data_IF_844431211589
#
_entry.id   IF_844431211589
#
_cell.length_a   1.000
_cell.length_b   1.000
_cell.length_c   1.000
_cell.angle_alpha   90.00
_cell.angle_beta   90.00
_cell.angle_gamma   90.00
#
_symmetry.space_group_name_H-M   'P 1'
#
loop_
_entity.id
_entity.type
_entity.pdbx_description
1 polymer ?
#
# COMPACT_ATOMS: atom_id res chain seq x y z
N UNK A 1 -11.15 -19.98 7.47
CA UNK A 1 -10.28 -18.92 7.50
C UNK A 1 -10.55 -17.75 7.67
N UNK A 2 -10.02 -16.61 7.97
CA UNK A 2 -10.68 -15.18 7.77
C UNK A 2 -9.68 -14.07 7.39
N UNK A 3 -9.89 -13.15 6.61
CA UNK A 3 -9.35 -12.28 5.83
C UNK A 3 -8.57 -11.12 7.04
N UNK A 4 -7.82 -10.66 6.98
CA UNK A 4 -7.15 -10.02 7.46
C UNK A 4 -6.43 -8.64 6.24
N UNK A 5 -7.11 -7.66 6.29
CA UNK A 5 -7.49 -6.49 5.35
C UNK A 5 -7.92 -7.07 4.31
N UNK A 6 -7.83 -6.29 3.16
CA UNK A 6 -8.68 -6.09 1.84
C UNK A 6 -8.21 -7.04 0.77
N UNK A 7 -8.21 -8.34 1.35
CA UNK A 7 -7.49 -9.71 0.61
C UNK A 7 -8.93 -10.28 -0.43
N UNK A 8 -8.04 -10.05 -1.63
CA UNK A 8 -8.87 -10.42 -3.12
C UNK A 8 -9.22 -12.58 -2.61
N UNK A 9 -10.01 -12.78 -2.23
CA UNK A 9 -10.88 -14.38 -2.32
C UNK A 9 -10.70 -14.98 -3.52
N UNK A 10 -10.96 -14.46 -4.72
CA UNK A 10 -10.91 -15.51 -5.84
C UNK A 10 -10.15 -15.83 -6.18
N UNK A 11 -9.04 -15.05 -6.24
CA UNK A 11 -7.65 -15.54 -6.42
C UNK A 11 -7.00 -16.65 -5.75
N UNK A 12 -7.70 -16.34 -4.38
CA UNK A 12 -6.66 -17.38 -3.38
C UNK A 12 -6.98 -18.87 -3.82
N UNK A 13 -7.61 -19.64 -4.40
CA UNK A 13 -7.60 -20.96 -4.91
C UNK A 13 -6.13 -20.95 -5.71
N UNK A 14 -5.30 -22.34 -5.37
CA UNK A 14 -3.76 -22.97 -5.89
C UNK A 14 -2.61 -21.98 -5.56
N UNK A 15 -2.88 -21.04 -4.97
CA UNK A 15 -2.12 -20.21 -4.12
C UNK A 15 -0.79 -20.57 -2.99
N UNK A 16 0.27 -20.61 -3.05
CA UNK A 16 1.17 -21.49 -2.03
C UNK A 16 0.81 -20.35 -0.88
N UNK A 17 1.46 -20.22 -0.08
CA UNK A 17 1.34 -19.68 1.47
C UNK A 17 2.42 -20.10 2.21
N UNK A 18 2.39 -19.21 3.48
CA UNK A 18 3.45 -19.36 4.12
C UNK A 18 2.51 -19.07 5.73
N UNK A 19 2.24 -20.11 6.63
CA UNK A 19 1.52 -20.12 8.05
C UNK A 19 2.63 -19.76 8.46
N UNK A 20 2.69 -18.60 9.66
CA UNK A 20 3.36 -18.32 10.39
C UNK A 20 3.13 -19.11 11.71
N UNK A 21 3.43 -20.16 12.12
CA UNK A 21 3.40 -20.84 13.47
C UNK A 21 4.12 -20.57 14.59
N UNK A 22 4.11 -21.56 15.87
CA UNK A 22 5.04 -21.41 16.54
C UNK A 22 5.85 -21.52 16.91
N UNK A 23 5.85 -22.51 15.87
CA UNK A 23 7.83 -23.43 15.78
C UNK A 23 8.36 -23.22 14.39
N UNK A 24 7.59 -22.20 13.72
CA UNK A 24 8.30 -21.19 12.73
C UNK A 24 7.49 -21.53 11.78
N UNK A 25 7.88 -21.00 10.44
CA UNK A 25 7.07 -20.89 9.03
C UNK A 25 6.42 -22.16 8.59
N UNK A 26 5.45 -22.77 8.39
CA UNK A 26 4.67 -23.95 7.69
C UNK A 26 4.48 -23.72 6.19
N UNK A 27 5.03 -24.39 5.61
CA UNK A 27 4.13 -24.44 3.85
C UNK A 27 2.94 -24.69 3.71
N UNK A 28 1.84 -24.25 2.83
CA UNK A 28 0.73 -24.67 2.56
C UNK A 28 0.37 -24.27 1.63
N UNK A 29 -0.77 -25.10 0.89
CA UNK A 29 -1.53 -24.02 0.01
C UNK A 29 -3.02 -23.62 -0.36
N UNK A 30 -3.47 -23.20 -0.58
CA UNK A 30 -5.06 -22.93 -0.39
C UNK A 30 -5.87 -24.18 -1.78
N UNK A 31 -6.42 -24.81 -1.02
CA UNK A 31 -7.09 -26.04 -1.39
C UNK A 31 -8.27 -25.37 -2.23
N UNK A 32 -8.55 -26.30 -3.52
CA UNK A 32 -9.96 -25.96 -4.37
C UNK A 32 -10.01 -27.27 -5.42
N UNK A 33 -11.25 -27.85 -5.70
CA UNK A 33 -11.53 -29.04 -6.24
C UNK A 33 -10.86 -29.00 -7.67
N UNK A 34 -10.60 -30.09 -8.04
CA UNK A 34 -10.20 -30.47 -9.67
C UNK A 34 -10.95 -29.53 -10.50
N UNK A 35 -10.79 -29.07 -11.71
CA UNK A 35 -12.21 -28.63 -12.33
C UNK A 35 -13.10 -29.19 -13.01
N UNK A 36 -12.79 -30.89 -13.14
CA UNK A 36 -13.29 -31.65 -14.02
C UNK A 36 -14.54 -32.51 -12.70
N UNK A 37 -14.24 -32.05 -11.34
CA UNK A 37 -15.22 -32.70 -10.06
C UNK A 37 -16.42 -32.15 -9.76
N UNK A 38 -16.33 -30.60 -10.25
CA UNK A 38 -17.09 -29.25 -9.77
C UNK A 38 -18.27 -29.44 -10.68
N UNK A 39 -19.39 -30.12 -10.38
CA UNK A 39 -20.33 -30.90 -10.92
C UNK A 39 -20.93 -29.18 -10.73
N UNK A 40 -21.57 -28.81 -12.12
CA UNK A 40 -22.86 -27.94 -12.43
C UNK A 40 -23.73 -28.53 -12.86
N UNK A 41 -25.22 -28.52 -12.71
CA UNK A 41 -25.93 -29.18 -13.10
C UNK A 41 -27.29 -27.88 -13.87
N UNK A 42 -28.19 -27.92 -14.13
CA UNK A 42 -29.44 -27.19 -14.66
C UNK A 42 -29.80 -26.52 -13.31
N UNK A 43 -30.13 -26.85 -11.49
CA UNK A 43 -30.21 -26.54 -10.83
C UNK A 43 -29.03 -26.11 -9.95
N UNK A 44 -27.65 -26.32 -10.21
CA UNK A 44 -26.59 -26.04 -9.47
C UNK A 44 -25.41 -25.40 -10.50
N UNK A 45 -25.14 -23.76 -9.74
CA UNK A 45 -23.94 -23.68 -10.34
C UNK A 45 -22.69 -24.22 -10.10
N UNK A 46 -21.45 -24.08 -10.73
CA UNK A 46 -19.82 -24.33 -10.55
C UNK A 46 -20.13 -23.12 -8.97
N UNK A 47 -19.14 -24.17 -7.98
CA UNK A 47 -19.07 -24.01 -6.86
C UNK A 47 -17.90 -22.76 -6.95
N UNK A 48 -18.33 -21.30 -6.40
CA UNK A 48 -16.70 -20.36 -6.30
C UNK A 48 -15.94 -20.14 -5.52
N UNK A 49 -14.87 -19.51 -5.36
CA UNK A 49 -14.31 -19.45 -4.29
C UNK A 49 -14.82 -18.43 -3.55
N UNK A 50 -15.22 -19.26 -2.04
CA UNK A 50 -15.48 -17.59 -1.01
C UNK A 50 -14.78 -17.78 0.19
N UNK A 51 -14.98 -16.91 1.19
CA UNK A 51 -13.96 -16.92 1.95
C UNK A 51 -14.74 -17.74 3.31
N UNK A 52 -15.64 -18.70 3.34
CA UNK A 52 -16.23 -19.67 3.80
C UNK A 52 -15.99 -20.78 3.23
N UNK A 53 -15.36 -21.04 2.59
CA UNK A 53 -15.67 -22.62 1.46
C UNK A 53 -13.40 -22.84 1.55
N UNK A 54 -13.15 -21.32 1.30
CA UNK A 54 -11.13 -21.59 1.44
C UNK A 54 -11.00 -22.01 2.32
N UNK A 55 -9.75 -23.50 2.25
CA UNK A 55 -9.02 -23.85 3.27
C UNK A 55 -7.41 -23.76 3.22
N UNK A 56 -6.76 -24.07 3.67
CA UNK A 56 -5.30 -24.20 3.63
C UNK A 56 -4.98 -25.63 3.80
N UNK A 57 -4.15 -26.26 3.23
CA UNK A 57 -3.61 -28.04 3.03
C UNK A 57 -2.01 -27.61 3.75
N UNK A 58 -1.79 -28.23 4.18
CA UNK A 58 -0.36 -27.94 4.73
C UNK A 58 0.31 -29.71 4.74
N UNK A 59 -0.70 -30.86 4.47
CA UNK A 59 -0.11 -32.05 4.40
C UNK A 59 -0.47 -32.77 5.11
N UNK A 60 -0.99 -32.44 6.64
CA UNK A 60 -1.08 -32.54 7.54
C UNK A 60 -2.63 -33.45 7.89
N UNK A 61 -2.89 -34.72 7.95
CA UNK A 61 -3.64 -35.54 8.20
C UNK A 61 -4.67 -35.97 8.96
N UNK A 62 -4.34 -35.45 9.92
CA UNK A 62 -5.75 -34.70 11.49
C UNK A 62 -5.24 -33.32 12.09
N UNK A 63 -6.03 -33.45 12.71
CA UNK A 63 -5.96 -32.22 13.91
C UNK A 63 -4.66 -31.47 14.74
N UNK A 64 -4.23 -32.98 15.44
CA UNK A 64 -2.80 -33.30 16.38
C UNK A 64 -1.38 -32.85 15.12
N UNK A 65 -2.05 -33.60 13.96
CA UNK A 65 -0.54 -33.34 13.14
C UNK A 65 -0.27 -31.78 12.67
N UNK A 66 -1.40 -30.95 12.13
CA UNK A 66 -1.44 -29.41 12.34
C UNK A 66 -0.86 -28.70 13.66
N UNK A 67 -1.13 -29.07 14.88
CA UNK A 67 -0.90 -28.88 16.13
C UNK A 67 1.02 -28.85 16.47
N UNK A 68 1.22 -29.88 16.18
CA UNK A 68 2.45 -30.41 15.91
C UNK A 68 3.39 -29.79 15.02
N UNK A 69 2.52 -29.57 13.77
CA UNK A 69 3.38 -28.47 12.79
C UNK A 69 3.59 -26.77 13.63
N UNK A 70 3.17 -26.25 14.76
CA UNK A 70 2.96 -25.16 15.25
C UNK A 70 2.07 -24.31 14.77
N UNK A 71 1.05 -24.67 13.94
CA UNK A 71 -0.37 -24.19 13.80
C UNK A 71 -1.15 -23.97 14.77
N UNK A 72 -1.72 -22.73 14.77
CA UNK A 72 -2.96 -22.45 16.37
C UNK A 72 -4.01 -21.26 15.45
N UNK A 73 -5.00 -21.50 16.48
CA UNK A 73 -5.77 -20.80 15.95
C UNK A 73 -5.22 -19.25 16.31
N UNK A 74 -4.89 -18.20 14.78
CA UNK A 74 -4.75 -16.82 15.23
C UNK A 74 -3.65 -16.71 14.04
N UNK A 75 -3.19 -18.24 13.95
CA UNK A 75 -2.05 -18.14 12.79
C UNK A 75 -2.29 -17.04 11.61
N UNK A 76 -1.27 -16.04 11.09
CA UNK A 76 -1.58 -15.15 9.82
C UNK A 76 -0.39 -16.24 9.01
N UNK A 77 -1.09 -16.41 7.72
CA UNK A 77 -1.02 -16.41 6.24
C UNK A 77 -0.39 -16.01 5.05
N UNK A 78 0.38 -15.60 4.92
CA UNK A 78 0.81 -14.98 3.84
C UNK A 78 1.35 -15.42 2.62
N UNK A 79 0.80 -15.02 1.39
CA UNK A 79 1.20 -15.39 0.20
C UNK A 79 2.43 -16.13 -0.44
N UNK A 80 3.19 -16.83 -0.78
CA UNK A 80 4.25 -17.10 -1.21
C UNK A 80 4.42 -16.60 -2.45
N UNK A 81 4.43 -15.50 -2.89
CA UNK A 81 4.98 -15.00 -4.19
C UNK A 81 6.05 -13.95 -4.20
N UNK A 82 6.99 -14.22 -5.16
CA UNK A 82 8.75 -13.57 -5.23
C UNK A 82 8.36 -12.27 -6.29
N UNK A 83 9.04 -12.04 -6.26
CA UNK A 83 10.24 -10.40 -7.30
C UNK A 83 10.20 -10.66 -8.42
N UNK A 84 9.82 -10.14 -9.34
CA UNK A 84 10.38 -10.29 -10.96
C UNK A 84 10.55 -8.64 -11.84
N UNK A 85 11.48 -8.73 -12.42
CA UNK A 85 11.22 -7.56 -13.78
C UNK A 85 10.97 -8.10 -14.27
N UNK A 86 9.90 -6.93 -15.82
CA UNK A 86 9.91 -7.60 -16.42
C UNK A 86 9.86 -6.55 -17.46
N UNK A 87 9.75 -6.52 -18.72
CA UNK A 87 10.17 -5.63 -20.01
C UNK A 87 9.65 -4.13 -19.48
N UNK A 88 10.65 -2.94 -20.16
CA UNK A 88 10.14 -1.91 -19.78
C UNK A 88 9.88 -1.35 -18.38
N UNK A 89 11.14 -1.88 -17.52
CA UNK A 89 11.11 -1.63 -16.40
C UNK A 89 10.08 -1.56 -14.89
N UNK A 90 9.01 -2.47 -15.46
CA UNK A 90 8.21 -2.88 -14.58
C UNK A 90 8.25 -4.01 -13.23
N UNK A 91 7.99 -3.34 -12.93
CA UNK A 91 8.33 -5.13 -11.25
C UNK A 91 7.32 -5.41 -10.88
N UNK A 92 6.85 -6.77 -10.82
CA UNK A 92 6.37 -7.37 -10.46
C UNK A 92 6.44 -7.79 -8.74
N UNK A 93 5.82 -8.24 -7.83
CA UNK A 93 5.55 -8.73 -6.68
C UNK A 93 4.23 -8.58 -5.46
N UNK A 94 4.68 -9.43 -4.45
CA UNK A 94 3.77 -9.18 -3.70
C UNK A 94 3.73 -8.30 -2.50
N UNK A 95 2.54 -7.32 -2.39
CA UNK A 95 2.68 -6.38 -1.15
C UNK A 95 3.51 -5.17 -1.33
N UNK A 96 3.62 -4.74 -2.64
CA UNK A 96 4.20 -3.10 -2.90
C UNK A 96 3.33 -2.37 -2.48
N UNK A 97 1.68 -2.55 -2.29
CA UNK A 97 0.42 -1.83 -1.49
C UNK A 97 1.04 -2.30 0.21
N UNK A 98 1.76 -1.33 1.19
CA UNK A 98 2.30 -0.15 0.70
C UNK A 98 3.84 -0.38 1.54
N UNK A 99 4.50 -1.36 0.93
CA UNK A 99 6.04 -1.98 1.27
C UNK A 99 7.03 -1.02 0.58
N UNK A 100 6.33 -0.94 -0.87
CA UNK A 100 6.95 -0.09 -1.54
C UNK A 100 7.28 1.62 -1.10
N UNK A 101 6.08 2.08 0.03
CA UNK A 101 6.21 3.37 0.34
C UNK A 101 7.30 3.18 1.49
N UNK A 102 6.96 2.56 2.64
CA UNK A 102 8.42 1.94 3.36
C UNK A 102 9.47 1.81 2.68
N UNK A 103 9.97 1.17 1.36
CA UNK A 103 11.13 1.55 0.91
C UNK A 103 11.72 2.94 0.38
N UNK A 104 10.56 3.83 -0.23
CA UNK A 104 10.43 4.88 -0.35
C UNK A 104 10.98 6.03 0.81
N UNK A 105 10.56 5.96 2.03
CA UNK A 105 10.80 6.66 3.17
C UNK A 105 12.06 6.65 3.72
N UNK A 106 12.62 5.23 3.22
CA UNK A 106 14.03 4.69 4.00
C UNK A 106 14.77 4.93 2.71
N UNK A 107 14.77 5.43 1.43
CA UNK A 107 15.53 5.76 0.68
C UNK A 107 15.67 7.69 0.70
N UNK A 108 14.18 8.18 1.28
CA UNK A 108 14.67 9.51 1.04
C UNK A 108 15.47 9.73 2.74
N UNK A 109 15.71 9.26 3.90
CA UNK A 109 16.62 8.91 4.83
C UNK A 109 17.74 8.81 4.25
N UNK A 110 18.08 8.23 3.58
CA UNK A 110 19.36 7.35 3.24
C UNK A 110 20.47 8.56 2.23
N UNK A 111 19.05 9.34 1.70
CA UNK A 111 20.09 10.55 0.65
C UNK A 111 20.51 11.65 1.53
N UNK A 112 19.30 11.60 2.79
CA UNK A 112 19.21 13.17 3.22
C UNK A 112 20.89 12.34 4.85
N UNK A 113 21.18 11.67 4.84
CA UNK A 113 22.35 11.06 5.83
C UNK A 113 23.48 11.19 4.36
N UNK A 114 23.16 10.20 3.31
CA UNK A 114 24.36 10.49 2.23
C UNK A 114 24.91 11.83 1.84
N UNK A 115 24.10 13.10 1.07
CA UNK A 115 23.98 14.04 1.23
C UNK A 115 25.02 15.13 2.26
N UNK A 116 24.62 14.63 3.53
CA UNK A 116 24.72 15.42 4.57
C UNK A 116 24.03 16.31 5.08
N UNK A 117 22.64 16.38 4.53
CA UNK A 117 21.18 17.44 4.77
C UNK A 117 21.36 17.41 6.24
N UNK A 118 21.50 18.27 6.81
CA UNK A 118 20.60 19.03 7.87
C UNK A 118 19.57 19.80 7.85
N UNK A 119 18.53 19.23 8.44
CA UNK A 119 16.92 19.66 8.58
C UNK A 119 17.03 21.15 9.87
N UNK A 120 15.92 22.07 9.67
CA UNK A 120 15.82 22.88 10.72
C UNK A 120 15.03 22.67 11.45
N UNK A 121 14.58 21.00 11.80
CA UNK A 121 13.08 20.39 12.23
C UNK A 121 13.51 19.29 12.72
N UNK A 122 12.67 18.56 13.57
CA UNK A 122 12.93 17.17 13.58
C UNK A 122 11.96 16.36 12.59
N UNK A 123 12.56 15.12 12.15
CA UNK A 123 12.19 14.20 10.92
C UNK A 123 11.55 13.10 11.67
N UNK A 124 10.59 12.65 11.75
CA UNK A 124 10.26 11.47 11.94
C UNK A 124 9.67 10.90 11.02
N UNK A 125 10.09 9.55 10.47
CA UNK A 125 10.38 8.58 9.44
C UNK A 125 9.59 7.41 9.78
N UNK A 126 8.03 7.02 9.89
CA UNK A 126 7.34 6.43 10.11
C UNK A 126 6.60 5.12 9.13
N UNK A 127 6.54 4.09 9.49
CA UNK A 127 6.25 2.86 8.79
C UNK A 127 5.50 2.53 9.63
N UNK A 128 3.75 2.49 9.64
CA UNK A 128 2.58 2.35 9.98
C UNK A 128 2.36 1.01 9.43
N UNK A 129 1.76 0.30 10.88
CA UNK A 129 0.69 -1.16 10.41
C UNK A 129 -0.20 -1.09 11.17
N UNK A 130 -1.21 -1.68 10.48
CA UNK A 130 -2.86 -2.27 10.82
C UNK A 130 -3.43 -0.47 9.84
N UNK A 131 -2.68 -0.42 8.32
CA UNK A 131 -3.34 0.60 7.38
C UNK A 131 -4.62 -0.17 6.87
N UNK A 132 -4.82 -1.09 6.34
CA UNK A 132 -5.71 -2.32 6.15
C UNK A 132 -6.68 -3.22 6.69
N UNK A 133 -6.14 -2.31 7.67
CA UNK A 133 -7.71 -2.64 9.14
C UNK A 133 -8.24 -1.28 9.57
N UNK A 134 -8.29 -0.13 9.03
CA UNK A 134 -8.66 1.03 9.58
C UNK A 134 -7.53 2.09 9.76
N UNK A 135 -6.32 2.11 9.62
CA UNK A 135 -4.96 3.25 9.63
C UNK A 135 -4.92 3.44 11.17
N UNK A 136 -4.91 2.41 12.12
CA UNK A 136 -4.77 1.92 13.31
C UNK A 136 -3.52 2.58 14.43
N UNK A 137 -2.70 2.23 13.14
CA UNK A 137 -1.73 2.63 13.70
C UNK A 137 -1.36 3.96 13.28
N UNK A 138 -1.60 4.54 11.98
CA UNK A 138 -1.54 5.72 11.55
C UNK A 138 -1.94 6.47 12.92
N UNK A 139 -3.10 6.33 13.34
CA UNK A 139 -4.44 6.96 14.54
C UNK A 139 -3.41 7.21 15.88
N UNK A 140 -2.52 5.51 16.04
CA UNK A 140 -1.73 5.97 17.35
C UNK A 140 -0.79 6.78 16.90
N UNK A 141 -0.13 7.07 16.06
CA UNK A 141 1.50 7.33 15.84
C UNK A 141 1.30 8.92 15.57
N UNK A 142 0.06 9.73 15.09
CA UNK A 142 -0.15 10.85 14.68
C UNK A 142 -0.46 11.31 16.38
N UNK A 143 -1.58 10.85 17.13
CA UNK A 143 -1.75 11.08 18.03
C UNK A 143 -0.40 11.61 19.14
N UNK A 144 0.50 10.90 19.12
CA UNK A 144 1.73 10.49 19.47
C UNK A 144 2.97 11.68 19.29
N UNK A 145 2.79 12.10 18.34
CA UNK A 145 4.45 12.16 17.79
C UNK A 145 3.44 14.33 17.77
N UNK A 146 2.28 14.31 17.40
CA UNK A 146 1.83 15.40 17.15
C UNK A 146 2.51 16.38 16.30
N UNK A 147 2.82 16.03 14.81
CA UNK A 147 3.74 16.14 13.72
C UNK A 147 2.41 18.16 13.32
N UNK A 148 3.60 19.11 13.25
CA UNK A 148 3.10 20.37 12.63
C UNK A 148 2.42 20.02 10.97
N UNK A 149 3.35 19.12 10.37
CA UNK A 149 3.49 18.34 9.03
C UNK A 149 3.63 16.98 8.62
N UNK A 150 2.36 16.67 7.86
CA UNK A 150 2.58 15.14 7.37
C UNK A 150 2.51 15.18 6.14
N UNK A 151 3.73 14.78 5.27
CA UNK A 151 4.11 13.64 3.53
C UNK A 151 3.61 12.22 4.28
N UNK A 152 2.43 11.90 3.08
CA UNK A 152 1.92 10.67 3.86
C UNK A 152 2.42 10.26 2.15
N UNK A 153 2.43 8.84 1.96
CA UNK A 153 3.20 7.79 0.85
C UNK A 153 2.44 6.82 0.47
N UNK A 154 1.37 6.47 -0.22
CA UNK A 154 0.82 5.47 -0.38
C UNK A 154 0.62 5.02 -1.91
N UNK A 155 -0.28 4.18 -2.35
CA UNK A 155 0.07 3.50 -4.16
C UNK A 155 -1.13 3.84 -3.81
N UNK A 156 -1.40 4.07 -5.75
CA UNK A 156 -3.21 4.63 -6.10
C UNK A 156 -3.33 3.43 -7.35
N UNK A 157 -4.60 4.08 -8.04
CA UNK A 157 -4.31 3.31 -9.13
C UNK A 157 -4.52 3.49 -10.66
N UNK A 158 -3.19 2.70 -11.41
CA UNK A 158 -3.33 2.72 -12.44
C UNK A 158 -4.45 2.22 -13.15
N UNK A 159 -5.06 3.79 -13.95
CA UNK A 159 -6.48 3.63 -14.73
C UNK A 159 -5.94 3.02 -16.10
N UNK A 160 -4.83 2.83 -16.52
CA UNK A 160 -4.71 1.92 -17.98
C UNK A 160 -5.49 0.61 -17.68
N UNK A 161 -5.16 0.10 -16.71
CA UNK A 161 -5.52 -1.54 -16.18
C UNK A 161 -6.78 -1.49 -17.31
N UNK A 162 -7.14 -2.71 -17.79
CA UNK A 162 -8.71 -3.34 -18.29
C UNK A 162 -9.28 -3.27 -17.56
N UNK A 163 -10.50 -2.75 -17.85
CA UNK A 163 -12.32 -2.61 -17.12
C UNK A 163 -11.80 -1.63 -15.58
N UNK A 164 -10.69 -0.87 -15.28
CA UNK A 164 -11.11 0.48 -15.01
C UNK A 164 -11.40 1.65 -15.28
N UNK A 165 -12.37 2.49 -14.89
CA UNK A 165 -13.21 3.79 -15.58
C UNK A 165 -12.67 4.36 -15.38
N UNK A 166 -11.44 4.90 -16.48
CA UNK A 166 -11.14 6.68 -15.58
C UNK A 166 -12.28 7.82 -15.50
N UNK A 167 -12.89 7.52 -15.82
CA UNK A 167 -14.29 9.02 -15.49
C UNK A 167 -14.22 8.76 -13.79
N UNK A 168 -14.64 7.94 -13.34
CA UNK A 168 -14.70 7.62 -11.78
C UNK A 168 -13.42 7.43 -11.55
N UNK A 169 -12.17 6.94 -11.44
CA UNK A 169 -11.19 6.92 -10.80
C UNK A 169 -9.79 7.78 -11.46
N UNK A 170 -10.27 9.10 -11.97
CA UNK A 170 -8.90 9.84 -13.00
C UNK A 170 -8.30 9.04 -13.63
N UNK A 171 -7.33 9.84 -14.22
CA UNK A 171 -6.24 9.23 -15.29
C UNK A 171 -5.19 9.25 -14.57
N UNK A 172 -4.80 7.88 -14.11
CA UNK A 172 -3.02 7.80 -13.65
C UNK A 172 -2.63 6.76 -13.82
N UNK A 173 -1.17 6.93 -14.27
CA UNK A 173 -1.01 5.59 -15.17
C UNK A 173 0.88 5.10 -14.71
N UNK A 174 1.10 3.94 -14.69
CA UNK A 174 3.17 4.09 -14.25
C UNK A 174 3.32 4.39 -15.16
N UNK A 175 4.74 4.87 -14.80
CA UNK A 175 5.63 5.17 -15.59
C UNK A 175 5.51 6.84 -15.86
N UNK A 176 4.44 7.46 -15.60
CA UNK A 176 4.12 9.18 -15.04
C UNK A 176 4.39 9.38 -14.00
N UNK A 177 4.79 9.53 -13.06
CA UNK A 177 5.40 9.94 -11.98
C UNK A 177 4.11 9.76 -10.92
N UNK A 178 4.74 10.26 -9.73
CA UNK A 178 3.28 10.37 -8.70
C UNK A 178 2.50 10.70 -8.88
N UNK A 179 1.56 10.89 -8.40
CA UNK A 179 -0.14 11.20 -8.42
C UNK A 179 -0.02 12.04 -6.89
N UNK A 180 -0.47 13.03 -7.46
CA UNK A 180 -0.66 14.14 -6.09
C UNK A 180 -2.38 14.38 -5.97
N UNK A 181 -2.67 14.19 -4.81
CA UNK A 181 -4.02 14.18 -4.58
C UNK A 181 -4.71 15.43 -4.16
N UNK A 182 -5.62 15.58 -4.31
CA UNK A 182 -6.42 16.90 -3.95
C UNK A 182 -7.78 16.35 -3.66
N UNK A 183 -8.03 16.30 -1.84
CA UNK A 183 -8.97 15.82 -1.06
C UNK A 183 -9.28 16.62 0.07
N UNK A 184 -10.75 16.39 1.04
CA UNK A 184 -11.00 17.04 1.42
C UNK A 184 -10.03 16.94 3.30
N UNK A 185 -8.91 15.59 3.31
CA UNK A 185 -7.44 15.28 4.03
C UNK A 185 -6.73 15.55 3.16
N UNK A 186 -6.53 16.60 2.29
CA UNK A 186 -5.25 16.86 1.54
C UNK A 186 -5.27 18.45 1.82
N UNK A 187 -4.23 19.21 2.37
CA UNK A 187 -3.89 20.59 2.73
C UNK A 187 -3.37 20.78 1.77
N UNK A 188 -4.30 22.05 1.08
CA UNK A 188 -4.43 23.07 -0.15
C UNK A 188 -2.29 23.68 -0.11
N UNK A 189 -2.18 24.28 0.72
CA UNK A 189 -0.53 25.13 0.72
C UNK A 189 0.09 24.09 0.50
N UNK A 190 0.28 23.02 1.56
CA UNK A 190 1.09 22.12 1.49
C UNK A 190 0.96 21.44 0.28
N UNK A 191 0.21 20.47 -0.68
CA UNK A 191 0.20 20.54 -1.90
C UNK A 191 0.77 21.32 -2.95
N UNK A 192 0.07 22.99 -3.05
CA UNK A 192 0.88 23.80 -3.75
C UNK A 192 2.31 23.95 -3.71
N UNK A 193 2.80 23.73 -2.29
CA UNK A 193 4.31 24.23 -2.37
C UNK A 193 4.87 22.34 -2.76
N UNK A 194 4.05 21.19 -2.76
CA UNK A 194 5.08 19.83 -3.38
C UNK A 194 5.12 20.26 -4.55
N UNK A 195 3.89 21.18 -5.51
CA UNK A 195 4.02 20.95 -6.73
C UNK A 195 4.70 21.94 -7.42
N UNK A 196 5.05 22.76 -6.23
CA UNK A 196 5.81 23.81 -7.03
C UNK A 196 7.20 23.07 -7.08
N UNK A 197 7.69 22.30 -6.20
CA UNK A 197 8.56 21.53 -5.70
C UNK A 197 9.28 20.96 -7.36
N UNK A 198 8.02 19.74 -7.31
CA UNK A 198 7.87 19.15 -8.43
C UNK A 198 8.22 19.47 -10.12
N UNK A 199 7.45 21.27 -10.05
CA UNK A 199 8.07 21.75 -11.21
C UNK A 199 9.47 22.52 -11.40
N UNK A 200 9.88 23.03 -10.30
CA UNK A 200 10.99 23.17 -10.26
C UNK A 200 12.12 22.30 -9.88
N UNK A 201 12.06 21.25 -9.53
CA UNK A 201 12.83 20.03 -10.08
C UNK A 201 12.75 19.14 -11.06
N UNK A 202 11.85 19.55 -12.46
CA UNK A 202 11.70 18.91 -13.47
C UNK A 202 11.09 17.41 -13.04
N UNK A 203 10.14 17.31 -12.10
CA UNK A 203 9.83 15.57 -11.92
C UNK A 203 8.61 15.70 -12.42
N UNK A 204 7.95 14.50 -12.89
CA UNK A 204 6.83 14.23 -13.60
C UNK A 204 6.22 13.88 -12.47
N UNK A 205 4.80 15.09 -12.33
CA UNK A 205 3.89 14.39 -11.70
C UNK A 205 2.43 14.39 -12.30
N UNK A 206 1.42 13.61 -12.03
CA UNK A 206 0.01 13.08 -12.26
C UNK A 206 -0.77 13.78 -11.30
N UNK A 207 -1.91 14.13 -11.48
CA UNK A 207 -3.00 14.50 -10.44
C UNK A 207 -4.19 13.92 -10.38
N UNK A 208 -4.91 13.56 -9.10
CA UNK A 208 -5.64 12.61 -8.50
C UNK A 208 -6.78 13.45 -7.70
N UNK A 209 -8.07 13.15 -7.53
CA UNK A 209 -9.10 13.45 -6.91
C UNK A 209 -9.16 12.33 -5.98
N UNK A 210 -10.04 12.91 -4.89
CA UNK A 210 -10.87 11.95 -3.75
C UNK A 210 -11.97 13.08 -3.58
N UNK A 211 -13.25 12.48 -3.39
CA UNK A 211 -14.02 13.15 -2.41
C UNK A 211 -14.77 13.26 -1.67
N UNK A 212 -14.46 12.15 -0.71
CA UNK A 212 -14.84 12.22 1.28
C UNK A 212 -13.42 11.60 1.66
N UNK A 213 -12.99 10.90 1.46
CA UNK A 213 -11.41 10.23 2.22
C UNK A 213 -10.75 9.35 1.20
N UNK A 214 -9.00 9.55 1.52
CA UNK A 214 -8.35 9.05 0.68
C UNK A 214 -8.18 7.41 0.89
N UNK A 215 -8.61 7.02 1.77
CA UNK A 215 -8.63 5.53 2.23
C UNK A 215 -7.35 5.16 2.69
N UNK A 216 -5.77 6.30 3.09
CA UNK A 216 -5.00 6.04 3.31
C UNK A 216 -4.64 6.60 5.29
N UNK A 217 -3.30 6.99 5.26
CA UNK A 217 -3.03 7.09 6.67
C UNK A 217 -3.53 8.81 6.69
N UNK A 218 -3.19 9.44 5.10
CA UNK A 218 -3.43 10.34 5.54
C UNK A 218 -4.78 11.06 6.49
N UNK A 219 -5.79 10.45 5.83
CA UNK A 219 -7.13 10.34 6.63
C UNK A 219 -6.70 10.71 8.26
N UNK A 220 -6.13 9.69 8.95
CA UNK A 220 -5.61 9.54 10.20
C UNK A 220 -4.90 10.95 10.73
N UNK A 221 -3.68 11.27 9.89
CA UNK A 221 -3.07 12.14 10.18
C UNK A 221 -3.81 13.50 10.10
N UNK A 222 -4.56 13.83 9.11
CA UNK A 222 -5.00 14.87 8.87
C UNK A 222 -6.00 15.40 9.74
N UNK A 223 -6.86 14.55 9.98
CA UNK A 223 -7.90 15.22 10.99
C UNK A 223 -7.42 14.72 12.87
N UNK A 224 -6.34 14.17 13.13
CA UNK A 224 -5.17 13.98 14.27
C UNK A 224 -5.71 15.56 14.61
N UNK A 225 -5.40 15.53 16.53
CA UNK A 225 -5.15 16.29 17.19
C UNK A 225 -5.66 17.65 17.30
N UNK A 226 -5.95 19.20 16.77
CA UNK A 226 -6.25 19.78 16.12
C UNK A 226 -6.22 20.11 14.73
N UNK A 227 -6.11 19.20 13.80
CA UNK A 227 -6.03 19.09 12.64
C UNK A 227 -4.32 19.17 12.33
N UNK A 228 -4.06 18.23 11.55
CA UNK A 228 -2.36 18.23 10.80
C UNK A 228 -2.32 18.64 9.50
N UNK A 229 -1.81 19.99 9.22
CA UNK A 229 -1.26 19.93 7.31
C UNK A 229 -1.17 18.62 6.92
N UNK A 230 -1.58 17.90 5.88
CA UNK A 230 -1.25 16.85 5.29
C UNK A 230 -1.45 16.72 3.96
N UNK A 231 -0.19 16.24 3.18
CA UNK A 231 -0.38 15.42 2.18
C UNK A 231 0.09 14.39 1.64
N UNK A 232 -0.70 13.77 0.40
CA UNK A 232 -0.41 12.38 0.14
C UNK A 232 0.20 12.69 -1.59
N UNK A 233 0.96 11.49 -1.43
CA UNK A 233 1.86 11.42 -2.57
C UNK A 233 2.42 10.29 -3.14
N UNK A 234 1.05 9.87 -3.97
CA UNK A 234 0.85 8.42 -4.13
C UNK A 234 1.56 7.76 -5.32
N UNK A 235 1.92 6.73 -5.45
CA UNK A 235 2.36 5.83 -6.70
C UNK A 235 1.50 4.94 -7.02
N UNK A 236 1.47 5.22 -8.74
CA UNK A 236 0.42 4.14 -9.42
C UNK A 236 0.52 3.23 -9.28
N UNK A 237 0.03 1.83 -9.48
CA UNK A 237 0.16 0.36 -8.96
C UNK A 237 -0.99 0.21 -9.94
N UNK A 238 -0.62 -1.17 -10.62
CA UNK A 238 -1.46 -1.96 -11.13
C UNK A 238 -1.71 -3.12 -10.33
N UNK A 239 -3.08 -4.12 -9.93
CA UNK A 239 -3.64 -5.06 -9.55
C UNK A 239 -3.76 -5.24 -8.19
N UNK A 240 -3.81 -3.76 -7.34
CA UNK A 240 -3.57 -3.79 -5.73
C UNK A 240 -4.44 -4.91 -5.01
N UNK A 241 -3.99 -4.88 -4.25
CA UNK A 241 -4.62 -6.22 -2.99
C UNK A 241 -5.06 -7.31 -3.62
N UNK A 242 -4.30 -7.81 -5.04
CA UNK A 242 -4.43 -9.38 -5.63
C UNK A 242 -2.80 -9.77 -4.84
N UNK A 243 -2.69 -11.19 -5.11
CA UNK A 243 -1.55 -11.64 -4.98
C UNK A 243 -0.02 -11.38 -5.24
N UNK A 244 0.22 -10.76 -6.72
CA UNK A 244 0.98 -10.59 -7.43
C UNK A 244 0.56 -8.86 -7.76
N UNK A 245 1.19 -7.83 -7.72
CA UNK A 245 1.00 -6.64 -7.69
C UNK A 245 2.14 -5.68 -8.97
N UNK A 246 2.03 -4.85 -9.75
CA UNK A 246 2.89 -4.11 -10.39
C UNK A 246 3.07 -2.82 -10.31
N UNK A 247 4.40 -2.99 -10.50
CA UNK A 247 4.47 -0.85 -10.22
C UNK A 247 5.87 -0.79 -11.40
N UNK A 248 5.93 0.57 -11.78
CA UNK A 248 7.04 0.74 -12.41
C UNK A 248 8.39 1.16 -11.98
N UNK A 249 9.17 1.07 -12.00
CA UNK A 249 10.34 1.47 -11.22
C UNK A 249 10.57 3.13 -11.30
N UNK A 250 10.57 3.87 -12.24
CA UNK A 250 11.10 5.39 -12.43
C UNK A 250 9.83 6.00 -11.21
N UNK A 251 8.24 5.36 -11.11
CA UNK A 251 7.78 5.91 -10.24
C UNK A 251 8.00 6.09 -8.76
N UNK A 252 8.61 4.89 -8.85
CA UNK A 252 9.30 4.76 -7.47
C UNK A 252 10.31 5.76 -6.85
N UNK A 253 10.96 6.13 -8.25
CA UNK A 253 12.52 6.90 -8.28
C UNK A 253 11.85 8.34 -7.94
N UNK A 254 11.34 8.83 -9.15
CA UNK A 254 10.56 9.95 -8.63
C UNK A 254 9.43 10.34 -7.28
N UNK A 255 9.00 9.64 -6.96
CA UNK A 255 8.24 9.33 -5.70
C UNK A 255 9.48 9.73 -4.38
N UNK A 256 10.49 9.07 -4.28
CA UNK A 256 11.62 9.61 -3.74
C UNK A 256 12.03 10.86 -3.60
N UNK A 257 12.79 11.00 -4.69
CA UNK A 257 12.96 12.54 -5.31
C UNK A 257 12.01 13.66 -5.16
N UNK A 258 10.96 13.61 -5.19
CA UNK A 258 9.80 14.51 -4.73
C UNK A 258 9.79 14.68 -3.44
N UNK A 259 9.33 13.23 -2.46
CA UNK A 259 9.55 13.55 -0.98
C UNK A 259 10.82 14.31 -0.54
N UNK A 260 11.60 13.69 -0.72
CA UNK A 260 13.05 14.05 -0.23
C UNK A 260 13.41 15.66 -0.84
N UNK A 261 13.29 16.35 -1.69
CA UNK A 261 13.15 17.97 -2.34
C UNK A 261 11.98 18.76 -1.25
N UNK A 262 10.93 18.11 -1.44
CA UNK A 262 10.14 18.35 -0.32
C UNK A 262 10.33 19.10 1.10
N UNK A 263 11.41 17.75 1.75
CA UNK A 263 11.89 17.73 2.71
C UNK A 263 12.68 18.78 2.93
N UNK A 264 13.44 19.50 1.65
CA UNK A 264 14.75 20.18 2.08
C UNK A 264 14.15 21.41 2.06
N UNK A 265 12.86 21.86 1.03
CA UNK A 265 12.04 22.60 1.00
C UNK A 265 11.43 23.34 2.10
N UNK A 266 10.89 22.81 3.15
CA UNK A 266 10.25 22.68 4.15
C UNK A 266 10.99 23.49 5.54
N UNK A 267 10.52 24.43 5.96
CA UNK A 267 11.64 25.13 7.11
C UNK A 267 10.38 25.40 8.24
N UNK A 268 10.93 25.46 9.74
CA UNK A 268 9.64 26.28 10.61
C UNK A 268 9.52 27.79 10.55
N UNK A 269 9.46 28.01 9.19
CA UNK A 269 8.96 29.85 8.68
C UNK A 269 8.05 29.36 7.65
N UNK A 270 7.47 28.01 7.38
CA UNK A 270 6.68 27.51 6.26
C UNK A 270 5.11 27.77 6.77
N UNK A 271 4.44 28.80 6.18
CA UNK A 271 3.25 29.43 6.39
C UNK A 271 1.74 28.64 5.65
N UNK A 272 1.31 27.65 6.68
CA UNK A 272 0.38 26.76 6.19
C UNK A 272 -0.69 27.53 6.82
N UNK A 273 -0.79 28.40 7.24
CA UNK A 273 -1.86 29.30 8.20
C UNK A 273 -3.13 29.99 6.69
N UNK A 274 -3.98 29.50 6.95
CA UNK A 274 -5.67 29.71 5.66
C UNK A 274 -6.00 31.22 6.30
N UNK A 275 -5.56 31.59 7.35
CA UNK A 275 -5.76 33.38 7.40
C UNK A 275 -4.65 33.97 7.89
#
# INVERSE_FOLDING_TARGET
LKRNGGVDHQIAPSMRVLVHGKKGIVKAVFGWPAIHTRMATADTKEPQPKVDNLFLDCGARNKKEVEDLGIHIGAVATYEAGYEELAYDYLIGRAFDNRVGGFMIAEVARLLQQNKRKLPFGLYIVNAVQEEIGLRGAEMIARRIKPDIAIITDVTHDTSTPMISKIIQGDTVCGKGPSLTFGPAVHNKLLDLVQEVAAKNKIPVQLHTVSRSTGTDTDAFAYANDGCPSVLISMPLRYMHTTVEMIHKSDVENTIKLIYETVLTLTPKTNLSYF
#
